data_IF_979520144605
#
_entry.id   IF_979520144605
#
_cell.length_a   1.000
_cell.length_b   1.000
_cell.length_c   1.000
_cell.angle_alpha   90.00
_cell.angle_beta   90.00
_cell.angle_gamma   90.00
#
_symmetry.space_group_name_H-M   'P 1'
#
loop_
_entity.id
_entity.type
_entity.pdbx_description
1 polymer ?
#
# COMPACT_ATOMS: atom_id res chain seq x y z
N UNK A 1 8.02 9.03 -31.06
CA UNK A 1 8.80 9.05 -30.06
C UNK A 1 9.10 9.99 -28.68
N UNK A 2 9.19 11.28 -29.96
CA UNK A 2 9.03 12.69 -28.90
C UNK A 2 8.24 12.75 -27.58
N UNK A 3 6.50 12.50 -28.00
CA UNK A 3 5.64 12.35 -26.86
C UNK A 3 5.28 11.17 -25.69
N UNK A 4 6.56 10.42 -25.85
CA UNK A 4 6.59 9.47 -25.03
C UNK A 4 7.16 10.11 -23.89
N UNK A 5 8.05 11.10 -24.07
CA UNK A 5 9.26 11.72 -22.85
C UNK A 5 8.20 12.48 -22.12
N UNK A 6 7.36 13.62 -23.03
CA UNK A 6 6.46 14.61 -21.71
C UNK A 6 6.38 14.18 -20.86
N UNK A 7 5.07 12.73 -21.28
CA UNK A 7 4.32 12.28 -20.02
C UNK A 7 4.76 11.64 -19.45
N UNK A 8 5.72 11.15 -19.47
CA UNK A 8 6.73 10.01 -18.40
C UNK A 8 7.25 11.11 -17.60
N UNK A 9 8.04 12.51 -17.66
CA UNK A 9 8.35 13.20 -16.77
C UNK A 9 7.42 13.98 -15.99
N UNK A 10 6.30 14.24 -16.71
CA UNK A 10 4.82 15.17 -15.57
C UNK A 10 4.99 13.73 -14.79
N UNK A 11 4.61 12.37 -15.24
CA UNK A 11 4.19 11.47 -14.42
C UNK A 11 5.28 11.25 -12.83
N UNK A 12 6.62 11.00 -13.98
CA UNK A 12 7.81 11.30 -12.79
C UNK A 12 7.06 12.66 -11.49
N UNK A 13 7.32 13.58 -12.04
CA UNK A 13 6.85 15.12 -11.42
C UNK A 13 5.77 14.88 -10.37
N UNK A 14 4.65 14.04 -10.95
CA UNK A 14 3.52 13.92 -9.71
C UNK A 14 3.95 12.82 -8.95
N UNK A 15 4.58 11.74 -9.51
CA UNK A 15 4.78 11.16 -8.03
C UNK A 15 6.03 11.42 -7.24
N UNK A 16 6.90 12.05 -7.53
CA UNK A 16 7.98 12.63 -6.76
C UNK A 16 7.07 13.58 -5.78
N UNK A 17 6.36 14.49 -6.45
CA UNK A 17 5.39 15.80 -5.44
C UNK A 17 4.26 14.99 -4.69
N UNK A 18 3.84 13.87 -4.80
CA UNK A 18 3.43 12.98 -4.15
C UNK A 18 3.94 13.08 -2.74
N UNK A 19 4.80 11.86 -3.11
CA UNK A 19 5.87 11.24 -1.88
C UNK A 19 6.25 12.51 -1.24
N UNK A 20 7.23 13.17 -1.82
CA UNK A 20 7.55 14.65 -1.23
C UNK A 20 6.23 14.99 -0.09
N UNK A 21 4.94 15.51 -0.70
CA UNK A 21 4.18 16.26 0.16
C UNK A 21 3.60 14.79 1.40
N UNK A 22 3.30 14.17 1.28
CA UNK A 22 2.80 12.53 1.96
C UNK A 22 4.00 12.77 3.16
N UNK A 23 5.49 12.82 2.96
CA UNK A 23 6.50 12.27 3.84
C UNK A 23 6.63 13.57 4.93
N UNK A 24 6.32 15.23 3.98
CA UNK A 24 6.31 16.26 4.75
C UNK A 24 5.03 16.31 5.66
N UNK A 25 3.79 15.74 4.90
CA UNK A 25 2.76 15.45 5.97
C UNK A 25 2.78 14.90 6.99
N UNK A 26 3.53 13.70 6.68
CA UNK A 26 3.84 12.83 8.13
C UNK A 26 4.62 12.86 9.00
N UNK A 27 5.80 13.96 8.54
CA UNK A 27 6.66 14.64 9.28
C UNK A 27 6.21 16.03 10.23
N UNK A 28 5.13 16.33 9.80
CA UNK A 28 4.57 17.71 9.93
C UNK A 28 3.84 16.96 11.65
N UNK A 29 3.11 15.87 11.04
CA UNK A 29 1.98 15.44 12.01
C UNK A 29 3.05 14.77 13.18
N UNK A 30 4.42 13.97 13.04
CA UNK A 30 5.04 13.86 14.14
C UNK A 30 5.80 14.48 15.06
N UNK A 31 6.06 15.83 14.19
CA UNK A 31 6.40 16.94 15.40
C UNK A 31 5.14 17.03 15.83
N UNK A 32 4.03 17.35 16.02
CA UNK A 32 2.93 18.07 16.48
C UNK A 32 2.86 16.97 17.51
N UNK A 33 2.61 16.00 17.35
CA UNK A 33 2.26 15.12 18.16
C UNK A 33 3.16 14.95 19.30
N UNK A 34 4.74 14.68 19.08
CA UNK A 34 5.80 14.37 19.66
C UNK A 34 6.09 15.92 21.03
N UNK A 35 5.50 17.29 20.19
CA UNK A 35 5.15 18.68 21.12
C UNK A 35 3.88 18.63 21.97
N UNK A 36 2.88 17.22 21.66
CA UNK A 36 2.08 17.58 22.91
C UNK A 36 1.88 15.93 23.46
N UNK A 37 3.08 15.48 23.45
CA UNK A 37 3.23 14.14 23.94
C UNK A 37 2.92 14.18 25.38
N UNK A 38 3.01 15.02 26.31
CA UNK A 38 3.10 15.21 27.74
C UNK A 38 2.14 15.98 28.29
N UNK A 39 1.11 16.21 27.76
CA UNK A 39 -0.63 17.23 27.62
C UNK A 39 -1.32 16.35 27.10
N UNK A 40 -2.02 15.76 28.20
CA UNK A 40 -3.72 15.33 27.75
C UNK A 40 -4.61 16.57 27.55
N UNK A 41 -4.69 16.78 26.30
CA UNK A 41 -5.56 18.20 25.79
C UNK A 41 -6.79 17.67 26.74
N UNK A 42 -7.51 19.15 27.61
CA UNK A 42 -8.33 19.43 28.21
C UNK A 42 -9.93 18.65 27.81
N UNK A 43 -10.20 18.74 26.89
CA UNK A 43 -11.26 17.66 26.25
C UNK A 43 -10.83 16.12 26.84
N UNK A 44 -9.98 15.84 26.44
CA UNK A 44 -9.76 14.73 26.82
C UNK A 44 -9.43 14.02 28.41
N UNK A 45 -9.33 14.60 28.99
CA UNK A 45 -8.69 14.54 30.64
C UNK A 45 -9.83 13.80 31.46
N UNK A 46 -10.74 14.14 30.93
CA UNK A 46 -12.06 12.98 31.69
C UNK A 46 -12.02 11.36 31.27
N UNK A 47 -11.91 11.40 30.14
CA UNK A 47 -11.90 10.33 29.04
C UNK A 47 -10.46 9.34 29.29
N UNK A 48 -9.60 9.59 29.22
CA UNK A 48 -8.01 8.92 28.98
C UNK A 48 -7.23 9.64 29.84
N UNK A 49 -6.74 8.53 30.23
CA UNK A 49 -5.35 8.61 31.71
C UNK A 49 -4.23 8.84 30.74
N UNK A 50 -3.65 9.05 31.87
CA UNK A 50 -1.89 9.85 31.27
C UNK A 50 -1.40 8.50 30.67
N UNK A 51 -1.26 7.36 31.33
CA UNK A 51 -0.49 6.58 30.81
C UNK A 51 -1.46 5.90 29.49
N UNK A 52 -1.94 5.99 29.19
CA UNK A 52 -2.78 5.29 28.09
C UNK A 52 -2.80 6.42 27.23
N UNK A 53 -2.97 7.88 27.41
CA UNK A 53 -2.58 8.82 26.39
C UNK A 53 -1.18 8.82 26.01
N UNK A 54 0.52 8.47 26.56
CA UNK A 54 1.37 8.01 25.90
C UNK A 54 1.69 7.06 25.40
N UNK A 55 1.04 6.15 25.99
CA UNK A 55 0.89 4.74 25.21
C UNK A 55 0.11 4.68 23.21
N UNK A 56 -0.80 5.61 23.22
CA UNK A 56 -1.37 6.07 22.38
C UNK A 56 -0.42 7.54 21.69
N UNK A 57 0.33 7.92 21.92
CA UNK A 57 1.57 8.89 21.68
C UNK A 57 2.51 7.50 20.67
N UNK A 58 2.78 7.18 21.52
CA UNK A 58 3.94 6.10 21.07
C UNK A 58 3.56 5.35 19.97
N UNK A 59 2.57 4.87 20.11
CA UNK A 59 1.79 4.00 18.89
C UNK A 59 1.39 4.86 17.58
N UNK A 60 1.44 6.01 17.71
CA UNK A 60 0.32 6.90 16.38
C UNK A 60 2.33 6.75 16.31
N UNK A 61 3.75 7.73 16.98
CA UNK A 61 4.78 7.78 16.13
C UNK A 61 5.68 6.31 15.65
N UNK A 62 5.19 5.10 16.16
CA UNK A 62 5.74 4.17 15.65
C UNK A 62 5.28 3.67 14.75
N UNK A 63 3.65 3.82 14.17
CA UNK A 63 2.92 3.56 12.92
C UNK A 63 3.47 4.87 11.44
N UNK A 64 3.19 6.01 12.31
CA UNK A 64 4.14 7.06 11.31
C UNK A 64 5.03 6.69 11.05
N UNK A 65 6.47 6.18 11.66
CA UNK A 65 7.40 5.60 11.31
C UNK A 65 7.56 4.24 10.19
N UNK A 66 6.59 3.37 10.55
CA UNK A 66 6.58 2.26 9.77
C UNK A 66 6.21 2.78 8.33
N UNK A 67 4.90 3.43 8.18
CA UNK A 67 4.35 3.98 7.29
C UNK A 67 5.72 4.64 6.54
N UNK A 68 6.18 5.22 6.92
CA UNK A 68 7.67 6.35 6.14
C UNK A 68 7.96 4.99 5.17
N UNK A 69 8.53 3.80 5.79
CA UNK A 69 9.53 2.96 5.36
C UNK A 69 8.42 2.06 4.37
N UNK A 70 7.29 1.85 4.39
CA UNK A 70 6.31 1.05 3.88
C UNK A 70 6.12 1.85 2.37
N UNK A 71 5.71 2.97 2.74
CA UNK A 71 5.54 4.12 1.74
C UNK A 71 6.72 4.46 0.81
N UNK A 72 8.01 4.35 1.26
CA UNK A 72 9.53 4.32 0.46
C UNK A 72 9.42 3.11 -0.41
N UNK A 73 9.31 1.92 -0.35
CA UNK A 73 9.10 0.93 -0.28
C UNK A 73 8.13 1.11 -1.80
N UNK A 74 7.07 1.37 -1.50
CA UNK A 74 6.12 1.39 -2.71
C UNK A 74 6.38 2.10 -3.70
N UNK A 75 6.72 3.38 -3.31
CA UNK A 75 7.45 4.67 -4.22
C UNK A 75 8.28 3.89 -5.32
N UNK A 76 9.40 3.04 -4.34
CA UNK A 76 10.30 2.45 -5.42
C UNK A 76 9.96 1.53 -6.28
N UNK A 77 9.21 0.99 -5.73
CA UNK A 77 8.41 -0.11 -6.45
C UNK A 77 7.33 0.18 -7.60
N UNK A 78 7.23 1.13 -7.19
CA UNK A 78 6.34 2.16 -8.65
C UNK A 78 7.09 2.88 -9.72
N UNK A 79 8.17 2.94 -9.21
CA UNK A 79 9.36 3.88 -9.67
C UNK A 79 9.99 3.11 -10.81
N UNK A 80 10.37 2.09 -10.07
CA UNK A 80 11.09 0.36 -11.12
C UNK A 80 10.16 -0.21 -11.85
N UNK A 81 9.14 -0.15 -11.55
CA UNK A 81 7.99 -1.21 -12.14
C UNK A 81 7.31 -0.49 -13.49
N UNK A 82 6.98 1.09 -13.41
CA UNK A 82 6.66 1.96 -14.52
C UNK A 82 7.85 2.46 -15.39
N UNK A 83 9.34 2.61 -14.83
CA UNK A 83 10.50 3.06 -15.57
C UNK A 83 11.28 2.00 -15.94
N UNK A 84 11.52 0.65 -15.54
CA UNK A 84 12.08 -0.55 -15.78
C UNK A 84 11.74 -1.06 -17.42
N UNK A 85 10.87 -0.84 -17.63
CA UNK A 85 9.85 -1.38 -18.97
C UNK A 85 9.59 -3.05 -18.79
N UNK A 86 9.38 -3.49 -17.70
CA UNK A 86 9.19 -5.02 -17.34
C UNK A 86 7.63 -5.26 -17.71
N UNK A 87 6.54 -3.92 -17.33
CA UNK A 87 5.41 -4.30 -17.53
C UNK A 87 5.33 -4.64 -19.15
N UNK A 88 5.69 -3.88 -20.18
CA UNK A 88 5.54 -4.01 -21.63
C UNK A 88 6.64 -4.62 -21.83
N UNK A 89 7.61 -5.76 -21.25
CA UNK A 89 8.49 -6.79 -21.80
C UNK A 89 7.61 -7.79 -21.16
N UNK A 90 7.15 -7.83 -20.08
CA UNK A 90 5.74 -9.05 -18.98
C UNK A 90 4.47 -9.14 -20.34
N UNK A 91 4.33 -8.05 -20.62
CA UNK A 91 2.93 -8.15 -21.26
C UNK A 91 3.24 -8.60 -22.68
N UNK A 92 4.47 -8.55 -23.61
CA UNK A 92 4.36 -8.82 -24.57
C UNK A 92 4.41 -10.20 -24.67
N UNK A 93 5.44 -10.79 -23.55
CA UNK A 93 5.46 -12.10 -23.40
C UNK A 93 4.37 -12.79 -23.25
N UNK A 94 3.39 -12.17 -22.27
CA UNK A 94 2.08 -13.18 -22.38
C UNK A 94 0.94 -13.03 -23.45
N UNK A 95 1.10 -11.73 -23.97
CA UNK A 95 0.21 -11.70 -25.31
C UNK A 95 0.75 -12.99 -26.64
N UNK A 96 2.15 -13.10 -26.64
CA UNK A 96 2.79 -13.92 -27.39
C UNK A 96 1.92 -15.40 -27.23
N UNK A 97 2.17 -15.59 -25.76
CA UNK A 97 2.00 -17.00 -25.57
C UNK A 97 0.22 -17.04 -25.29
N UNK A 98 -0.51 -16.28 -24.84
CA UNK A 98 -2.30 -16.51 -24.37
C UNK A 98 -2.91 -15.53 -25.52
N UNK A 99 -1.88 -14.89 -26.04
CA UNK A 99 -2.97 -13.92 -27.45
C UNK A 99 -3.50 -12.84 -26.68
N UNK A 100 -4.68 -12.52 -27.26
CA UNK A 100 -5.34 -10.62 -26.63
C UNK A 100 -6.38 -10.86 -26.60
N UNK A 101 -7.19 -11.79 -26.21
CA UNK A 101 -8.50 -12.13 -26.31
C UNK A 101 -8.88 -11.11 -24.85
N UNK A 102 -10.19 -10.70 -24.44
CA UNK A 102 -10.30 -9.83 -22.96
C UNK A 102 -10.32 -10.48 -22.17
N UNK A 103 -10.56 -11.93 -22.31
CA UNK A 103 -10.12 -12.72 -21.52
C UNK A 103 -8.17 -12.83 -20.82
N UNK A 104 -7.94 -12.91 -21.74
CA UNK A 104 -6.39 -13.04 -21.93
C UNK A 104 -5.55 -11.97 -21.40
N UNK A 105 -6.58 -10.42 -22.03
CA UNK A 105 -6.20 -9.32 -21.35
C UNK A 105 -6.27 -9.26 -19.31
N UNK A 106 -7.34 -9.70 -19.39
CA UNK A 106 -8.19 -9.59 -17.64
C UNK A 106 -7.55 -10.58 -16.80
N UNK A 107 -6.39 -11.45 -17.20
CA UNK A 107 -5.43 -12.15 -16.68
C UNK A 107 -4.45 -11.96 -16.37
N UNK A 108 -3.68 -11.12 -17.68
CA UNK A 108 -2.85 -10.18 -17.05
C UNK A 108 -2.84 -8.66 -16.18
N UNK A 109 -3.91 -8.64 -16.17
CA UNK A 109 -3.90 -7.57 -15.52
C UNK A 109 -4.01 -8.20 -13.72
N UNK A 110 -4.89 -8.91 -13.85
CA UNK A 110 -4.85 -9.95 -12.40
C UNK A 110 -3.82 -10.34 -12.21
N UNK A 111 -3.54 -11.12 -12.79
CA UNK A 111 -1.79 -11.83 -12.15
C UNK A 111 -0.84 -10.49 -12.03
N UNK A 112 -1.02 -9.48 -12.62
CA UNK A 112 0.00 -8.35 -12.47
C UNK A 112 -0.22 -7.99 -11.10
N UNK A 113 -1.40 -7.55 -10.99
CA UNK A 113 -2.12 -6.93 -9.63
C UNK A 113 -1.58 -7.84 -8.71
N UNK A 114 -2.29 -9.51 -8.56
CA UNK A 114 -1.73 -10.14 -7.52
C UNK A 114 0.24 -10.37 -7.07
N UNK A 115 1.26 -10.18 -8.36
CA UNK A 115 2.13 -10.27 -8.38
C UNK A 115 2.94 -9.18 -7.57
N UNK A 116 1.92 -7.83 -7.25
CA UNK A 116 2.39 -6.21 -6.84
C UNK A 116 1.63 -6.43 -5.53
N UNK A 117 1.04 -7.17 -5.27
CA UNK A 117 0.13 -7.59 -3.46
C UNK A 117 1.20 -8.16 -3.28
N UNK A 118 1.87 -8.97 -3.82
CA UNK A 118 2.16 -10.05 -3.13
C UNK A 118 4.01 -9.35 -2.72
N UNK A 119 4.22 -8.31 -3.46
CA UNK A 119 5.50 -7.50 -2.77
C UNK A 119 5.21 -7.04 -1.19
N UNK A 120 4.03 -6.74 -0.68
CA UNK A 120 3.37 -6.21 -0.11
C UNK A 120 3.32 -7.10 1.45
N UNK A 121 2.90 -7.78 1.30
CA UNK A 121 2.46 -8.94 2.32
C UNK A 121 3.67 -8.93 3.39
N UNK A 122 5.11 -8.94 3.36
CA UNK A 122 5.90 -8.78 4.56
C UNK A 122 6.11 -7.74 5.07
N UNK A 123 4.85 -6.27 4.70
CA UNK A 123 4.35 -5.02 5.58
C UNK A 123 2.93 -5.22 6.44
N UNK A 124 2.20 -5.70 5.44
CA UNK A 124 1.15 -6.35 6.11
C UNK A 124 1.15 -7.23 6.99
N UNK A 125 2.08 -8.49 6.97
CA UNK A 125 2.52 -8.90 8.09
C UNK A 125 3.19 -8.21 9.35
N UNK A 126 3.99 -7.77 9.10
CA UNK A 126 5.29 -6.92 10.34
C UNK A 126 3.91 -5.78 10.87
N UNK A 127 2.90 -5.25 9.65
CA UNK A 127 2.05 -3.89 10.46
C UNK A 127 1.06 -4.63 11.56
N UNK A 128 0.85 -5.83 11.30
CA UNK A 128 0.04 -6.90 12.03
C UNK A 128 0.52 -7.53 13.38
N UNK A 129 2.20 -8.46 13.34
CA UNK A 129 2.28 -9.49 14.11
C UNK A 129 3.32 -8.51 14.49
N UNK A 130 3.65 -7.30 14.50
CA UNK A 130 5.13 -6.72 15.09
C UNK A 130 4.96 -5.04 15.67
N UNK A 131 4.07 -4.18 14.83
CA UNK A 131 3.77 -2.94 15.22
C UNK A 131 2.18 -3.32 16.11
N UNK A 132 1.32 -3.74 15.56
CA UNK A 132 0.23 -3.93 16.39
C UNK A 132 0.18 -4.41 17.60
N UNK A 133 0.92 -5.76 17.59
CA UNK A 133 0.89 -7.05 19.01
C UNK A 133 1.24 -6.23 19.63
N UNK A 134 3.23 -5.58 19.38
CA UNK A 134 3.84 -4.50 20.84
C UNK A 134 2.55 -3.51 20.91
N UNK A 135 1.92 -3.18 20.62
CA UNK A 135 1.01 -2.16 21.23
C UNK A 135 -0.27 -3.01 22.50
N UNK A 136 -0.43 -4.40 21.88
CA UNK A 136 -1.15 -5.08 22.34
C UNK A 136 -3.01 -4.80 21.48
N UNK A 137 -2.74 -4.19 20.39
CA UNK A 137 -3.78 -4.09 19.08
C UNK A 137 -4.48 -5.03 18.63
N UNK A 138 -3.22 -6.23 18.20
CA UNK A 138 -3.60 -7.05 17.40
C UNK A 138 -4.77 -7.89 18.07
N UNK A 139 -5.82 -7.70 17.38
CA UNK A 139 -6.81 -8.94 17.41
C UNK A 139 -6.85 -10.27 16.76
N UNK A 140 -5.77 -10.76 15.77
CA UNK A 140 -6.05 -11.60 14.63
C UNK A 140 -4.89 -11.98 14.67
N UNK A 141 -5.34 -13.93 14.76
CA UNK A 141 -4.21 -15.23 14.62
C UNK A 141 -3.68 -15.17 13.37
N UNK A 142 -2.29 -15.55 13.14
CA UNK A 142 -1.88 -15.60 11.98
C UNK A 142 -2.56 -16.98 11.02
N UNK A 143 -3.46 -17.98 11.44
CA UNK A 143 -4.52 -18.87 11.01
C UNK A 143 -5.03 -17.85 10.06
N UNK A 144 -6.13 -16.62 11.12
CA UNK A 144 -7.31 -15.93 10.52
C UNK A 144 -6.90 -14.85 9.58
N UNK A 145 -5.31 -14.31 9.58
CA UNK A 145 -4.71 -13.28 8.58
C UNK A 145 -4.37 -13.93 7.23
N UNK A 146 -3.96 -15.25 7.63
CA UNK A 146 -3.91 -15.98 6.28
C UNK A 146 -4.76 -16.82 5.32
N UNK A 147 -5.80 -16.73 5.99
CA UNK A 147 -7.19 -17.56 5.43
C UNK A 147 -8.09 -16.22 4.96
N UNK A 148 -7.77 -15.17 5.41
CA UNK A 148 -8.93 -13.86 5.37
C UNK A 148 -7.75 -13.50 3.78
N UNK A 149 -6.55 -13.61 3.69
CA UNK A 149 -5.70 -13.52 2.44
C UNK A 149 -6.01 -14.59 1.20
N UNK A 150 -6.31 -15.31 1.46
CA UNK A 150 -6.91 -16.35 0.57
C UNK A 150 -8.56 -16.37 0.30
N UNK A 151 -9.33 -15.41 1.47
CA UNK A 151 -10.34 -15.69 0.75
C UNK A 151 -10.37 -14.25 0.17
N UNK A 152 -9.78 -12.89 0.58
CA UNK A 152 -9.43 -11.81 -0.01
C UNK A 152 -9.03 -12.11 -2.05
N UNK A 153 -8.03 -13.14 -2.22
CA UNK A 153 -7.49 -13.71 -3.53
C UNK A 153 -8.72 -14.10 -4.16
N UNK A 154 -9.51 -15.29 -3.63
CA UNK A 154 -10.89 -15.91 -4.09
C UNK A 154 -11.54 -14.96 -4.72
N UNK A 155 -11.86 -14.10 -3.73
CA UNK A 155 -12.89 -12.81 -4.24
C UNK A 155 -12.37 -12.03 -5.15
N UNK A 156 -11.22 -11.62 -5.17
CA UNK A 156 -10.48 -11.08 -6.04
C UNK A 156 -10.46 -11.83 -7.61
N UNK A 157 -10.63 -13.25 -7.68
CA UNK A 157 -10.79 -14.56 -8.93
C UNK A 157 -11.97 -14.36 -9.26
N UNK A 158 -12.97 -14.59 -8.23
CA UNK A 158 -14.45 -14.65 -9.05
C UNK A 158 -14.87 -13.04 -9.30
N UNK A 159 -14.62 -12.36 -8.59
CA UNK A 159 -15.66 -11.09 -8.41
C UNK A 159 -14.65 -10.11 -10.09
N UNK A 160 -13.09 -10.18 -9.66
CA UNK A 160 -12.66 -9.06 -10.31
C UNK A 160 -12.43 -9.65 -11.40
N UNK A 161 -12.24 -10.85 -12.30
CA UNK A 161 -11.72 -11.38 -13.29
C UNK A 161 -13.08 -10.94 -14.27
N UNK A 162 -14.13 -11.64 -13.82
CA UNK A 162 -15.17 -11.46 -14.70
C UNK A 162 -15.46 -9.74 -14.94
N UNK A 163 -15.57 -8.89 -14.35
CA UNK A 163 -15.61 -7.45 -13.97
C UNK A 163 -14.61 -7.16 -14.43
N UNK A 164 -12.91 -6.82 -14.57
CA UNK A 164 -12.00 -6.76 -15.97
C UNK A 164 -12.41 -7.16 -17.13
N UNK A 165 -12.85 -8.46 -17.32
CA UNK A 165 -13.43 -8.56 -18.60
C UNK A 165 -14.32 -8.10 -19.76
N UNK A 166 -15.82 -7.81 -18.33
CA UNK A 166 -16.57 -7.25 -18.48
C UNK A 166 -16.18 -5.33 -19.23
N UNK A 167 -15.28 -4.54 -18.44
CA UNK A 167 -14.89 -3.06 -18.75
C UNK A 167 -13.88 -3.18 -19.67
N UNK A 168 -13.32 -4.20 -19.85
CA UNK A 168 -12.67 -4.57 -21.24
C UNK A 168 -13.19 -4.86 -22.58
N UNK A 169 -14.09 -5.00 -22.58
CA UNK A 169 -15.54 -5.60 -23.56
C UNK A 169 -16.48 -4.51 -23.54
N UNK A 170 -16.59 -3.40 -23.09
CA UNK A 170 -17.08 -2.22 -22.59
C UNK A 170 -16.55 -0.84 -23.86
#
# INVERSE_FOLDING_TARGET
>A
MAFMQPFAIVALLLILARAITELWLSRLNQYHVRAHANEVPQAFREIIDEPTYRRSVDYTLAKSRFGEIAGAFDFLLLIAVLFSGVLPWAFGKFTANFGTSVWAMASFLLVTGIALSVLALPFAWYAQFKLEERFGFNTTTMKTWAVDRVKGFLLALLLGYPLLALVLKL
#
